data_IF_050814788026
#
_entry.id   IF_050814788026
#
_cell.length_a   1.000
_cell.length_b   1.000
_cell.length_c   1.000
_cell.angle_alpha   90.00
_cell.angle_beta   90.00
_cell.angle_gamma   90.00
#
_symmetry.space_group_name_H-M   'P 1'
#
loop_
_entity.id
_entity.type
_entity.pdbx_description
1 polymer ?
#
# COMPACT_ATOMS: atom_id res chain seq x y z
N UNK A 1 19.26 -7.16 -3.13
CA UNK A 1 18.68 -7.09 -1.87
C UNK A 1 17.85 -8.25 -2.80
N UNK A 2 16.77 -7.88 -3.68
CA UNK A 2 16.01 -8.90 -4.67
C UNK A 2 16.92 -9.66 -5.23
N UNK A 3 17.91 -9.11 -6.04
CA UNK A 3 19.04 -10.32 -7.04
C UNK A 3 19.68 -10.92 -5.99
N UNK A 4 19.83 -10.67 -4.61
CA UNK A 4 20.19 -11.68 -3.84
C UNK A 4 19.33 -13.13 -3.92
N UNK A 5 18.33 -12.50 -3.53
CA UNK A 5 17.05 -13.67 -3.25
C UNK A 5 16.78 -14.31 -4.56
N UNK A 6 16.79 -13.56 -5.57
CA UNK A 6 16.37 -14.56 -7.28
C UNK A 6 17.76 -15.42 -7.20
N UNK A 7 18.63 -15.29 -6.91
CA UNK A 7 20.13 -15.91 -7.10
C UNK A 7 19.79 -17.17 -5.90
N UNK A 8 19.03 -16.96 -4.98
CA UNK A 8 18.82 -18.46 -3.82
C UNK A 8 18.04 -19.07 -4.39
N UNK A 9 16.67 -18.43 -4.90
CA UNK A 9 15.32 -19.59 -5.33
C UNK A 9 16.13 -20.18 -6.73
N UNK A 10 17.36 -19.82 -6.91
CA UNK A 10 17.80 -20.22 -8.81
C UNK A 10 17.41 -19.88 -9.78
N UNK A 11 16.45 -18.96 -9.96
CA UNK A 11 15.90 -18.46 -11.05
C UNK A 11 16.81 -17.89 -12.39
N UNK A 12 16.29 -18.51 -13.03
CA UNK A 12 16.57 -18.68 -14.79
C UNK A 12 16.18 -17.60 -15.58
N UNK A 13 16.60 -16.45 -15.87
CA UNK A 13 15.97 -15.78 -17.05
C UNK A 13 15.96 -16.70 -18.21
N UNK A 14 14.89 -16.52 -18.86
CA UNK A 14 14.35 -16.88 -20.58
C UNK A 14 14.35 -16.04 -21.31
N UNK A 15 14.81 -15.92 -22.29
CA UNK A 15 15.07 -14.38 -23.20
C UNK A 15 14.15 -14.80 -24.31
N UNK A 16 13.23 -15.95 -24.28
CA UNK A 16 11.72 -16.09 -25.35
C UNK A 16 10.80 -15.96 -24.64
N UNK A 17 10.54 -15.72 -22.89
CA UNK A 17 9.64 -15.51 -22.60
C UNK A 17 9.29 -13.70 -22.38
N UNK A 18 7.88 -13.20 -22.32
CA UNK A 18 7.59 -12.20 -21.95
C UNK A 18 7.83 -11.73 -21.01
N UNK A 19 8.83 -10.26 -20.49
CA UNK A 19 9.36 -9.86 -18.98
C UNK A 19 8.37 -9.19 -18.32
N UNK A 20 6.96 -9.28 -18.57
CA UNK A 20 6.19 -9.26 -17.61
C UNK A 20 5.73 -10.56 -16.74
N UNK A 21 5.23 -11.80 -17.70
CA UNK A 21 5.26 -12.62 -17.41
C UNK A 21 6.46 -13.29 -15.86
N UNK A 22 7.32 -13.04 -16.79
CA UNK A 22 8.70 -13.42 -15.78
C UNK A 22 8.39 -12.95 -14.49
N UNK A 23 8.85 -11.64 -14.47
CA UNK A 23 8.57 -10.93 -13.02
C UNK A 23 7.24 -10.89 -12.47
N UNK A 24 5.84 -11.49 -12.91
CA UNK A 24 5.17 -11.94 -12.20
C UNK A 24 5.52 -13.61 -11.71
N UNK A 25 6.20 -14.55 -12.14
CA UNK A 25 6.42 -15.93 -11.66
C UNK A 25 7.54 -15.66 -10.27
N UNK A 26 8.40 -14.68 -10.34
CA UNK A 26 9.51 -14.26 -10.05
C UNK A 26 9.31 -14.29 -8.52
N UNK A 27 7.83 -12.75 -8.61
CA UNK A 27 7.66 -12.14 -7.45
C UNK A 27 6.48 -13.44 -6.36
N UNK A 28 6.22 -14.72 -7.34
CA UNK A 28 5.01 -15.58 -6.68
C UNK A 28 6.58 -16.45 -6.14
N UNK A 29 7.76 -16.68 -6.68
CA UNK A 29 8.40 -17.48 -5.71
C UNK A 29 9.31 -16.84 -5.30
N UNK A 30 9.74 -15.55 -5.20
CA UNK A 30 10.15 -15.01 -3.96
C UNK A 30 9.40 -14.97 -3.02
N UNK A 31 8.30 -14.52 -2.91
CA UNK A 31 7.03 -14.71 -1.49
C UNK A 31 7.17 -15.88 -0.80
N UNK A 32 7.61 -17.02 -0.58
CA UNK A 32 7.83 -18.39 0.02
C UNK A 32 9.37 -18.24 0.69
N UNK A 33 10.06 -17.06 0.35
CA UNK A 33 11.65 -17.43 1.19
C UNK A 33 11.41 -15.99 1.91
N UNK A 34 11.34 -15.06 1.06
CA UNK A 34 11.06 -13.52 2.20
C UNK A 34 9.43 -13.29 2.27
N UNK A 35 8.78 -12.75 3.69
CA UNK A 35 7.62 -12.39 3.48
C UNK A 35 7.11 -10.95 2.49
N UNK A 36 6.98 -11.57 1.10
CA UNK A 36 6.41 -10.49 0.40
C UNK A 36 5.28 -10.92 0.88
N UNK A 37 4.51 -10.42 1.93
CA UNK A 37 3.52 -10.17 2.08
C UNK A 37 3.00 -8.86 1.56
N UNK A 38 1.48 -8.88 1.42
CA UNK A 38 0.70 -7.64 1.42
C UNK A 38 0.87 -6.48 2.58
N UNK A 39 2.06 -6.14 3.12
CA UNK A 39 2.20 -4.92 4.45
C UNK A 39 1.05 -4.21 4.13
N UNK A 40 0.13 -3.78 4.60
CA UNK A 40 -0.44 -2.44 4.48
C UNK A 40 0.00 -1.58 5.65
N UNK A 41 -0.05 -0.61 5.62
CA UNK A 41 0.46 0.28 6.25
C UNK A 41 -1.02 1.46 7.03
N UNK A 42 -0.69 1.22 7.79
CA UNK A 42 -1.34 2.52 8.84
C UNK A 42 -0.85 3.66 8.62
N UNK A 43 -2.14 4.10 8.19
CA UNK A 43 -1.76 6.56 8.06
C UNK A 43 -2.91 6.57 8.24
N UNK A 44 -2.17 8.01 9.12
CA UNK A 44 -3.52 9.26 8.85
C UNK A 44 -2.88 10.26 8.03
N UNK A 45 -4.08 10.46 7.94
CA UNK A 45 -4.27 11.62 6.18
C UNK A 45 -5.38 12.49 7.23
N UNK A 46 -4.81 13.96 7.05
CA UNK A 46 -4.83 15.30 7.76
C UNK A 46 -5.35 15.76 7.16
N UNK A 47 -6.43 16.91 6.98
CA UNK A 47 -7.60 17.39 5.29
C UNK A 47 -7.89 18.86 6.02
N UNK A 48 -7.48 19.53 5.79
CA UNK A 48 -8.52 20.98 5.44
C UNK A 48 -9.63 20.73 5.33
N UNK A 49 -10.77 20.88 6.59
CA UNK A 49 -11.94 21.14 6.03
C UNK A 49 -12.65 21.43 4.33
N UNK A 50 -11.76 22.66 4.70
CA UNK A 50 -12.32 23.33 3.20
C UNK A 50 -12.26 22.94 1.59
N UNK A 51 -11.60 21.84 1.63
CA UNK A 51 -11.03 20.78 0.88
C UNK A 51 -11.48 19.49 0.96
N UNK A 52 -11.59 19.07 2.11
CA UNK A 52 -12.16 17.53 2.55
C UNK A 52 -12.97 17.05 2.08
N UNK A 53 -13.77 17.09 1.42
CA UNK A 53 -14.95 16.50 0.37
C UNK A 53 -13.82 15.81 -1.11
N UNK A 54 -13.65 17.02 -1.57
CA UNK A 54 -12.92 16.84 -2.90
C UNK A 54 -11.91 15.82 -2.44
N UNK A 55 -11.11 16.03 -1.84
CA UNK A 55 -9.73 14.95 -1.69
C UNK A 55 -10.21 13.64 -0.91
N UNK A 56 -11.20 13.62 0.29
CA UNK A 56 -11.74 12.19 0.51
C UNK A 56 -12.50 11.48 -0.72
N UNK A 57 -13.09 12.06 -1.74
CA UNK A 57 -13.59 10.95 -2.65
C UNK A 57 -12.61 10.36 -3.79
N UNK A 58 -11.32 11.15 -3.84
CA UNK A 58 -10.27 10.60 -4.34
C UNK A 58 -9.23 9.60 -3.85
N UNK A 59 -9.15 10.06 -2.46
CA UNK A 59 -8.05 9.01 -1.73
C UNK A 59 -9.05 7.80 -1.14
N UNK A 60 -10.21 7.68 -1.17
CA UNK A 60 -11.28 6.69 0.19
C UNK A 60 -11.24 5.75 -0.58
N UNK A 61 -11.13 5.45 -2.07
CA UNK A 61 -10.72 3.83 -2.81
C UNK A 61 -9.41 3.53 -2.68
N UNK A 62 -8.52 3.89 -2.00
CA UNK A 62 -7.24 3.74 -2.04
C UNK A 62 -6.96 3.99 -0.30
N UNK A 63 -7.73 4.08 0.65
CA UNK A 63 -7.67 4.16 1.87
C UNK A 63 -8.96 2.91 2.51
N UNK A 64 -8.30 1.83 2.73
CA UNK A 64 -9.31 1.13 3.97
C UNK A 64 -9.59 1.49 5.13
N UNK A 65 -10.73 2.30 5.12
CA UNK A 65 -10.87 3.78 5.95
C UNK A 65 -10.87 2.83 7.79
N UNK A 66 -10.65 2.69 9.01
CA UNK A 66 -10.86 2.38 10.24
C UNK A 66 -11.76 3.25 10.93
N UNK A 67 -11.01 4.68 10.86
CA UNK A 67 -11.63 5.82 11.49
C UNK A 67 -11.77 7.23 11.06
N UNK A 68 -12.82 7.80 10.77
CA UNK A 68 -13.08 9.54 10.50
C UNK A 68 -13.39 9.98 11.09
N UNK A 69 -12.83 11.36 11.57
CA UNK A 69 -12.96 12.24 12.58
C UNK A 69 -12.73 13.61 11.82
N UNK A 70 -14.29 14.65 11.87
CA UNK A 70 -14.03 15.60 11.31
C UNK A 70 -14.11 16.75 12.11
N UNK A 71 -13.28 17.72 13.21
CA UNK A 71 -13.13 18.49 13.92
C UNK A 71 -11.81 19.50 13.91
N UNK A 72 -11.88 20.08 13.84
CA UNK A 72 -12.53 21.41 12.40
C UNK A 72 -11.66 20.85 10.76
N UNK A 73 -10.75 19.84 11.23
CA UNK A 73 -10.25 19.17 9.85
C UNK A 73 -10.40 17.81 9.59
N UNK A 74 -10.39 17.33 8.56
CA UNK A 74 -10.92 15.40 8.45
C UNK A 74 -9.70 14.99 8.40
N UNK A 75 -9.54 14.17 9.77
CA UNK A 75 -9.06 12.91 10.52
C UNK A 75 -9.73 12.06 9.55
N UNK A 76 -8.31 11.25 8.72
CA UNK A 76 -8.77 9.35 8.38
C UNK A 76 -7.88 8.84 8.91
N UNK A 77 -7.93 7.76 9.94
CA UNK A 77 -6.96 6.70 9.66
C UNK A 77 -7.08 5.32 8.98
N UNK A 78 -6.50 4.73 8.58
CA UNK A 78 -7.17 3.53 7.34
C UNK A 78 -5.59 2.77 7.31
N UNK A 79 -5.56 1.89 6.58
CA UNK A 79 -4.74 0.58 6.07
C UNK A 79 -4.86 1.17 4.47
N UNK A 80 -3.61 1.30 4.03
CA UNK A 80 -3.27 1.33 2.33
C UNK A 80 -1.99 0.15 2.46
N UNK A 81 -2.03 0.17 0.76
CA UNK A 81 -1.48 -0.79 0.32
C UNK A 81 0.19 0.69 0.17
N UNK A 82 1.57 0.08 0.67
CA UNK A 82 2.55 0.83 0.40
C UNK A 82 2.51 1.49 -0.93
N UNK A 83 2.12 0.88 -2.16
CA UNK A 83 2.64 1.13 -3.31
C UNK A 83 1.68 2.21 -3.83
N UNK A 84 0.13 2.55 -3.18
CA UNK A 84 -0.97 3.46 -3.31
C UNK A 84 -0.40 5.35 -2.42
N UNK A 85 0.48 4.75 -1.18
CA UNK A 85 1.35 5.69 -0.15
C UNK A 85 1.72 7.08 -1.34
N UNK A 86 2.85 6.92 -2.29
CA UNK A 86 2.97 8.33 -3.16
C UNK A 86 1.73 9.37 -3.77
N UNK A 87 1.00 7.95 -4.10
CA UNK A 87 0.15 8.48 -5.58
C UNK A 87 -1.03 9.65 -4.19
N UNK A 88 -1.27 8.50 -3.37
CA UNK A 88 -1.98 9.53 -2.25
C UNK A 88 -1.60 10.73 -1.95
N UNK A 89 -0.15 10.70 -1.48
CA UNK A 89 0.35 11.66 -0.76
C UNK A 89 0.51 13.05 -2.22
N UNK A 90 0.87 12.68 -3.24
CA UNK A 90 0.95 13.86 -4.66
C UNK A 90 -0.35 14.40 -4.54
N UNK A 91 -1.46 13.44 -4.66
CA UNK A 91 -2.39 14.13 -4.64
C UNK A 91 -2.84 14.52 -3.76
N UNK A 92 -3.51 14.43 -2.43
CA UNK A 92 -3.52 15.41 -1.29
C UNK A 92 -2.83 16.36 -1.19
N UNK A 93 -1.53 16.68 -1.92
CA UNK A 93 -0.56 17.40 -1.05
C UNK A 93 -0.90 18.63 -2.78
N UNK A 94 -0.96 18.12 -4.23
CA UNK A 94 -1.03 19.15 -5.17
C UNK A 94 -2.46 19.89 -4.82
N UNK A 95 -3.73 18.78 -4.46
CA UNK A 95 -5.08 19.54 -4.14
C UNK A 95 -5.08 20.70 -3.03
N UNK A 96 -4.37 20.27 -1.94
CA UNK A 96 -4.36 21.03 -0.79
C UNK A 96 -3.47 22.37 -0.60
N UNK A 97 -2.94 22.30 -1.78
CA UNK A 97 -1.30 23.29 -1.87
C UNK A 97 -0.45 23.21 -0.96
N UNK A 98 -0.85 21.82 -0.18
CA UNK A 98 0.79 21.40 0.85
C UNK A 98 0.33 21.78 2.12
N UNK A 99 -1.50 21.81 2.67
CA UNK A 99 -1.95 22.18 3.87
C UNK A 99 -2.66 20.46 4.29
N UNK A 100 -3.01 19.44 3.27
CA UNK A 100 -2.90 18.30 3.38
C UNK A 100 -1.63 17.84 3.54
N UNK A 101 -2.01 16.84 5.32
CA UNK A 101 -0.94 15.96 5.18
C UNK A 101 -1.03 14.66 5.55
N UNK A 102 -0.08 13.61 5.47
CA UNK A 102 -0.19 12.27 5.68
C UNK A 102 0.71 11.61 6.47
N UNK A 103 0.45 10.80 7.30
CA UNK A 103 1.63 10.18 8.53
C UNK A 103 1.55 8.88 8.57
N UNK A 104 2.52 8.23 8.83
CA UNK A 104 2.21 6.49 8.83
C UNK A 104 2.33 6.37 10.47
N UNK A 105 1.74 5.36 10.41
CA UNK A 105 1.48 5.21 12.26
C UNK A 105 1.86 4.11 12.43
N UNK A 106 2.18 2.89 11.63
CA UNK A 106 2.63 1.68 11.74
C UNK A 106 2.58 0.64 10.34
N UNK A 107 3.74 0.08 10.23
CA UNK A 107 3.22 -0.85 9.31
C UNK A 107 3.09 -2.93 9.65
N UNK A 108 2.07 -2.32 9.44
CA UNK A 108 0.94 -3.88 9.57
C UNK A 108 1.54 -4.94 8.79
N UNK A 109 1.93 -5.83 8.79
CA UNK A 109 2.32 -7.18 8.54
C UNK A 109 0.72 -7.69 8.66
N UNK A 110 0.06 -8.10 6.80
CA UNK A 110 -0.94 -9.00 7.40
C UNK A 110 -0.37 -10.29 7.00
N UNK A 111 -0.32 -10.84 8.16
CA UNK A 111 -0.40 -11.95 8.48
C UNK A 111 -1.60 -12.51 8.01
N UNK A 112 -2.06 -13.10 7.15
CA UNK A 112 -3.10 -14.14 6.89
C UNK A 112 -3.71 -14.85 7.53
N UNK A 113 -4.69 -15.03 8.27
CA UNK A 113 -5.17 -14.95 9.40
C UNK A 113 -6.63 -15.21 8.84
N UNK A 114 -6.71 -16.23 7.94
CA UNK A 114 -8.03 -16.90 7.29
C UNK A 114 -7.69 -17.62 6.26
N UNK A 115 -7.44 -18.76 6.14
CA UNK A 115 -7.49 -19.91 5.84
C UNK A 115 -7.13 -21.24 6.31
N UNK A 116 -7.44 -22.05 7.20
CA UNK A 116 -7.33 -23.70 7.68
C UNK A 116 -8.70 -24.02 8.13
N UNK A 117 -9.62 -23.42 7.93
CA UNK A 117 -10.98 -24.64 8.19
C UNK A 117 -11.05 -25.41 7.28
N UNK A 118 -10.24 -26.75 7.41
CA UNK A 118 -10.47 -27.76 6.57
C UNK A 118 -10.11 -29.12 7.18
N UNK A 119 -9.59 -29.39 8.49
CA UNK A 119 -9.94 -31.08 8.73
C UNK A 119 -9.69 -31.49 10.46
#
# INVERSE_FOLDING_TARGET
MIENAMKDIHFSLNPKRNNKQQALDVIKQLAGRIPIQRAQMKVQVTIPGKDAKKLKEKVISMIKVESETFDPDLNIVGLIDPGHFRTIEETITSQSKGRAKIEVMSLKDVSDAGDLSLT
#
